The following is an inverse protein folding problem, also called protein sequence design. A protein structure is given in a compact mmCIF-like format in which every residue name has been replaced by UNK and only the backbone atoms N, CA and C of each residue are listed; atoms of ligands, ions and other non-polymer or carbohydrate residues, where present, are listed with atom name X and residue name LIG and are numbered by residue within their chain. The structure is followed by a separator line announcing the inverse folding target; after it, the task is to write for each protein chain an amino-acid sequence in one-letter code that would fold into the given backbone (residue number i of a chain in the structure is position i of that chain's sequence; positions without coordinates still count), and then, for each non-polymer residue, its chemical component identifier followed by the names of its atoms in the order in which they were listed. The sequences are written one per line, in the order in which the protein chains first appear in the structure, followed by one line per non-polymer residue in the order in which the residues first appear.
data_IF_107757648299
#
_entry.id   IF_107757648299
#
_cell.length_a   1.000
_cell.length_b   1.000
_cell.length_c   1.000
_cell.angle_alpha   90.00
_cell.angle_beta   90.00
_cell.angle_gamma   90.00
#
_symmetry.space_group_name_H-M   'P 1'
#
loop_
_entity.id
_entity.type
_entity.pdbx_description
1 polymer ?
#
# COMPACT_ATOMS: atom_id res chain seq x y z
N UNK A 1 -4.25 -17.40 -3.18
CA UNK A 1 -2.58 -16.25 -3.75
C UNK A 1 -2.62 -14.66 -3.57
N UNK A 2 -2.11 -14.06 -2.36
CA UNK A 2 -2.73 -12.54 -2.32
C UNK A 2 -1.33 -11.77 -2.98
N UNK A 3 -0.97 -11.01 -3.15
CA UNK A 3 0.03 -10.14 -3.52
C UNK A 3 -0.58 -8.96 -2.88
N UNK A 4 0.43 -8.56 -1.91
CA UNK A 4 0.41 -7.63 -1.15
C UNK A 4 1.64 -6.32 -1.48
N UNK A 5 1.44 -4.96 -1.26
CA UNK A 5 2.22 -3.91 -0.99
C UNK A 5 2.01 -3.15 0.38
N UNK A 6 3.04 -2.97 0.72
CA UNK A 6 2.73 -2.01 2.46
C UNK A 6 4.12 -1.45 2.57
N UNK A 7 3.91 -0.28 2.82
CA UNK A 7 5.01 0.86 3.37
C UNK A 7 4.71 0.75 4.79
N UNK A 8 3.51 1.10 5.70
CA UNK A 8 3.47 1.50 6.85
C UNK A 8 3.04 0.58 7.42
N UNK A 9 2.66 -0.72 7.24
CA UNK A 9 2.40 -2.00 7.71
C UNK A 9 0.14 -1.84 7.67
N UNK A 10 -0.39 -0.94 7.52
CA UNK A 10 -1.39 -1.21 7.47
C UNK A 10 -2.15 -1.98 6.32
N UNK A 11 -1.99 -2.16 5.11
CA UNK A 11 -2.25 -3.22 4.08
C UNK A 11 -1.43 -4.79 4.30
N UNK A 12 -0.45 -4.92 5.40
CA UNK A 12 0.04 -5.86 5.70
C UNK A 12 -0.69 -6.53 6.38
N UNK A 13 -1.30 -5.81 7.53
CA UNK A 13 -2.26 -6.49 8.49
C UNK A 13 -3.38 -7.02 7.96
N UNK A 14 -4.03 -6.09 6.70
CA UNK A 14 -5.08 -7.01 5.90
C UNK A 14 -4.55 -7.89 5.57
N UNK A 15 -3.50 -7.88 4.63
CA UNK A 15 -3.41 -9.61 3.67
C UNK A 15 -3.44 -10.06 4.86
N UNK A 16 -2.63 -10.41 5.65
CA UNK A 16 -2.53 -11.44 6.80
C UNK A 16 -3.26 -11.80 7.28
N UNK A 17 -4.44 -11.03 7.33
CA UNK A 17 -5.78 -11.41 8.01
C UNK A 17 -6.45 -11.85 7.32
N UNK A 18 -6.65 -12.11 5.79
CA UNK A 18 -7.28 -12.13 4.71
C UNK A 18 -6.16 -14.09 4.34
N UNK A 19 -4.81 -13.58 4.00
CA UNK A 19 -4.34 -14.97 4.20
C UNK A 19 -4.67 -15.95 5.04
N UNK A 20 -4.78 -15.76 6.75
CA UNK A 20 -5.34 -16.86 7.14
C UNK A 20 -6.38 -17.35 7.05
N UNK A 21 -7.50 -16.28 6.65
CA UNK A 21 -8.86 -16.87 6.68
C UNK A 21 -9.39 -17.77 5.65
N UNK A 22 -8.65 -17.28 4.28
CA UNK A 22 -9.06 -17.78 3.22
C UNK A 22 -7.71 -18.70 2.46
N UNK A 23 -6.84 -19.05 3.79
CA UNK A 23 -5.81 -20.10 3.32
C UNK A 23 -4.92 -19.64 2.00
N UNK A 24 -4.87 -18.58 1.74
CA UNK A 24 -3.95 -18.41 0.56
C UNK A 24 -2.55 -17.90 0.82
N UNK A 25 -1.54 -18.19 0.14
CA UNK A 25 -0.41 -17.87 0.12
C UNK A 25 -0.08 -16.18 0.02
N UNK A 26 0.89 -15.40 0.92
CA UNK A 26 0.98 -14.51 1.11
C UNK A 26 2.46 -14.00 -0.29
N UNK A 27 2.47 -13.00 -1.58
CA UNK A 27 3.33 -12.78 -2.13
C UNK A 27 3.57 -11.09 -1.86
N UNK A 28 4.96 -10.87 -1.01
CA UNK A 28 5.28 -9.51 -1.35
C UNK A 28 5.85 -8.95 -2.41
N UNK A 29 4.84 -7.71 -3.03
CA UNK A 29 5.13 -7.50 -4.33
C UNK A 29 6.69 -7.07 -4.07
N UNK A 30 7.29 -5.92 -3.34
CA UNK A 30 8.70 -5.64 -3.99
C UNK A 30 9.51 -6.76 -3.72
N UNK A 31 9.66 -8.04 -3.09
CA UNK A 31 10.62 -9.25 -3.21
C UNK A 31 10.22 -9.82 -4.21
N UNK A 32 9.02 -9.76 -5.03
CA UNK A 32 8.73 -10.61 -6.48
C UNK A 32 9.57 -9.70 -7.47
N UNK A 33 9.18 -8.05 -7.42
CA UNK A 33 9.81 -7.23 -8.69
C UNK A 33 11.34 -7.09 -8.17
N UNK A 34 12.02 -7.34 -7.12
CA UNK A 34 13.14 -7.47 -7.02
C UNK A 34 14.08 -8.85 -7.18
N UNK A 35 13.41 -9.86 -7.58
CA UNK A 35 14.18 -11.14 -7.53
C UNK A 35 12.98 -11.36 -9.02
N UNK A 36 12.54 -10.50 -9.63
CA UNK A 36 12.16 -10.80 -10.87
C UNK A 36 11.50 -11.98 -10.99
N UNK A 37 10.57 -12.00 -10.05
CA UNK A 37 9.48 -13.02 -10.06
C UNK A 37 8.12 -12.77 -10.52
N UNK A 38 8.05 -13.01 -11.55
CA UNK A 38 6.63 -12.57 -12.40
C UNK A 38 5.64 -13.52 -12.67
N UNK A 39 5.80 -14.55 -12.89
CA UNK A 39 5.33 -16.17 -13.34
C UNK A 39 4.95 -16.97 -11.98
N UNK A 40 3.25 -17.03 -11.86
CA UNK A 40 2.93 -18.26 -10.37
C UNK A 40 1.82 -18.75 -11.01
N UNK A 41 2.10 -20.11 -10.43
CA UNK A 41 0.94 -21.12 -10.96
C UNK A 41 -0.41 -21.29 -10.53
N UNK A 42 -1.01 -21.27 -10.60
CA UNK A 42 -2.01 -21.32 -9.98
C UNK A 42 -3.21 -22.80 -10.09
N UNK A 43 -3.15 -22.65 -8.30
CA UNK A 43 -4.26 -24.01 -7.72
C UNK A 43 -5.52 -23.73 -8.86
N UNK A 44 -6.47 -24.78 -8.55
CA UNK A 44 -8.01 -25.15 -9.54
C UNK A 44 -8.69 -24.06 -8.77
N UNK A 45 -8.99 -24.23 -7.31
CA UNK A 45 -9.62 -23.15 -6.96
C UNK A 45 -9.25 -22.39 -5.93
N UNK A 46 -8.42 -21.61 -6.50
CA UNK A 46 -7.67 -20.54 -5.98
C UNK A 46 -7.85 -19.57 -6.13
N UNK A 47 -8.23 -18.40 -4.82
CA UNK A 47 -8.34 -17.00 -5.05
C UNK A 47 -7.39 -15.90 -4.68
N UNK A 48 -7.64 -15.13 -5.99
CA UNK A 48 -6.33 -14.14 -6.63
C UNK A 48 -6.71 -12.87 -5.98
N UNK A 49 -6.20 -12.27 -4.86
CA UNK A 49 -5.95 -11.10 -3.57
C UNK A 49 -4.61 -9.84 -4.26
N UNK A 50 -5.39 -8.69 -4.88
CA UNK A 50 -4.62 -7.70 -4.22
C UNK A 50 -4.92 -6.72 -3.30
N UNK A 51 -3.50 -6.78 -2.32
CA UNK A 51 -3.89 -5.89 -1.10
C UNK A 51 -2.84 -4.62 -0.98
N UNK A 52 -3.25 -3.05 -1.23
CA UNK A 52 -2.66 -2.07 -0.88
C UNK A 52 -3.29 -0.92 -0.45
N UNK A 53 -2.46 -0.02 -0.61
CA UNK A 53 -2.70 1.30 0.12
C UNK A 53 -3.31 2.48 -0.77
N UNK A 54 -3.78 3.09 -0.65
CA UNK A 54 -4.16 3.91 -1.71
C UNK A 54 -3.02 5.61 -1.59
N UNK A 55 -2.59 5.66 -2.75
CA UNK A 55 -2.01 6.43 -3.03
C UNK A 55 -2.02 7.92 -3.57
N UNK A 56 -2.81 8.84 -3.40
CA UNK A 56 -3.21 9.77 -4.16
C UNK A 56 -4.28 9.72 -5.16
N UNK A 57 -5.88 8.74 -4.61
CA UNK A 57 -6.53 8.39 -4.66
C UNK A 57 -6.71 7.26 -6.09
N UNK A 58 -5.19 6.67 -5.73
CA UNK A 58 -5.35 5.58 -6.72
C UNK A 58 -4.40 4.29 -6.58
N UNK A 59 -4.13 3.17 -7.20
CA UNK A 59 -3.06 1.90 -6.64
C UNK A 59 -2.14 2.89 -6.52
N UNK A 60 -0.87 2.12 -6.01
CA UNK A 60 0.71 2.52 -5.98
C UNK A 60 0.90 2.23 -7.31
N UNK A 61 1.83 2.66 -7.97
CA UNK A 61 2.36 2.72 -9.24
C UNK A 61 3.07 1.27 -8.98
N UNK A 62 4.15 1.05 -8.18
CA UNK A 62 4.57 -0.35 -7.82
C UNK A 62 3.60 -1.49 -8.29
N UNK A 63 2.45 -1.32 -7.54
CA UNK A 63 1.21 -2.14 -7.45
C UNK A 63 1.00 -2.27 -9.47
N UNK A 64 0.37 -1.28 -10.05
CA UNK A 64 0.21 -1.37 -11.37
C UNK A 64 1.34 -1.77 -12.35
N UNK A 65 2.78 -2.09 -12.07
CA UNK A 65 3.95 -2.29 -12.47
C UNK A 65 4.08 -3.40 -12.59
N UNK A 66 3.78 -4.51 -11.14
CA UNK A 66 3.98 -5.60 -10.96
C UNK A 66 2.82 -6.22 -11.51
N UNK A 67 1.48 -5.56 -11.59
CA UNK A 67 0.54 -6.17 -12.47
C UNK A 67 0.73 -6.40 -13.82
N UNK A 68 1.51 -5.36 -14.62
CA UNK A 68 1.83 -5.56 -15.83
C UNK A 68 2.25 -6.58 -16.41
N UNK A 69 3.19 -6.66 -15.50
CA UNK A 69 4.70 -7.64 -15.78
C UNK A 69 3.92 -9.60 -15.32
N UNK A 70 3.17 -9.28 -14.40
CA UNK A 70 2.51 -10.02 -13.69
C UNK A 70 2.11 -11.30 -14.89
N UNK A 71 2.39 -12.83 -14.92
CA UNK A 71 2.22 -13.63 -15.22
C UNK A 71 0.97 -14.82 -14.62
N UNK A 72 -0.23 -15.59 -14.67
CA UNK A 72 -0.55 -16.30 -14.23
C UNK A 72 -0.70 -17.57 -14.25
N UNK A 73 -0.33 -18.54 -14.53
CA UNK A 73 -0.29 -19.83 -15.09
C UNK A 73 -1.26 -20.81 -14.60
N UNK A 74 -2.16 -21.50 -15.72
CA UNK A 74 -3.52 -21.66 -15.19
C UNK A 74 -4.70 -20.74 -15.27
N UNK A 75 -4.40 -19.51 -15.31
CA UNK A 75 -5.89 -18.66 -15.14
C UNK A 75 -7.15 -19.67 -16.27
N UNK A 76 -8.46 -19.62 -14.85
CA UNK A 76 -9.07 -20.16 -15.71
C UNK A 76 -10.42 -19.31 -15.08
N UNK A 77 -10.61 -18.06 -14.94
CA UNK A 77 -11.45 -16.94 -14.31
C UNK A 77 -11.52 -17.23 -12.86
N UNK A 78 -10.36 -17.71 -12.08
CA UNK A 78 -10.37 -17.82 -10.67
C UNK A 78 -10.85 -16.36 -10.05
N UNK A 79 -11.19 -16.69 -8.62
CA UNK A 79 -11.88 -15.86 -8.04
C UNK A 79 -11.15 -14.50 -7.74
N UNK A 80 -10.62 -13.52 -8.63
CA UNK A 80 -10.20 -12.34 -8.13
C UNK A 80 -10.77 -10.82 -7.49
N UNK A 81 -9.93 -10.54 -6.59
CA UNK A 81 -10.67 -9.73 -6.11
C UNK A 81 -9.01 -8.53 -5.42
N UNK A 82 -9.75 -7.99 -5.09
CA UNK A 82 -8.94 -6.60 -4.10
C UNK A 82 -9.18 -5.98 -3.08
N UNK A 83 -8.64 -5.30 -1.89
CA UNK A 83 -8.70 -4.95 -0.82
C UNK A 83 -7.82 -3.61 -0.99
N UNK A 84 -8.51 -2.53 -0.56
CA UNK A 84 -7.28 -1.46 -0.49
C UNK A 84 -7.38 -0.59 0.75
N UNK A 85 -6.31 -0.28 1.69
CA UNK A 85 -6.53 0.71 2.61
C UNK A 85 -6.37 2.01 2.05
N UNK A 86 -6.82 2.80 2.82
CA UNK A 86 -6.90 4.21 3.07
C UNK A 86 -7.42 5.13 4.04
N UNK A 87 -7.13 5.96 4.33
CA UNK A 87 -7.26 6.75 5.66
C UNK A 87 -8.78 7.19 5.44
N UNK A 88 -9.26 7.66 4.68
CA UNK A 88 -10.21 8.15 3.76
C UNK A 88 -11.55 7.77 3.31
N UNK A 89 -11.32 8.14 1.58
CA UNK A 89 -11.49 7.53 0.33
C UNK A 89 -10.39 7.16 -0.29
N UNK A 90 -11.40 6.29 -1.52
CA UNK A 90 -10.27 5.95 -2.64
C UNK A 90 -9.97 6.16 -3.58
N UNK A 91 -11.16 7.54 -4.18
CA UNK A 91 -11.29 7.78 -5.38
C UNK A 91 -12.04 6.49 -6.51
N UNK A 92 -11.22 6.89 -7.54
CA UNK A 92 -11.64 5.53 -8.56
C UNK A 92 -10.58 4.35 -8.94
N UNK A 93 -10.33 4.61 -7.97
CA UNK A 93 -9.42 2.92 -7.65
C UNK A 93 -9.58 1.82 -8.09
N UNK A 94 -11.25 1.26 -7.74
CA UNK A 94 -11.41 0.05 -8.86
C UNK A 94 -11.22 0.30 -9.92
N UNK A 95 -11.47 1.15 -10.88
CA UNK A 95 -11.71 1.72 -12.16
C UNK A 95 -9.95 1.58 -13.18
N UNK A 96 -9.26 2.27 -11.78
CA UNK A 96 -8.07 1.92 -12.34
C UNK A 96 -7.20 0.53 -12.59
N UNK A 97 -7.76 -0.30 -11.41
CA UNK A 97 -6.81 -1.32 -10.95
C UNK A 97 -7.78 -2.70 -11.80
N UNK A 98 -9.42 -2.44 -12.22
CA UNK A 98 -10.02 -3.59 -12.90
C UNK A 98 -9.43 -3.00 -14.44
N UNK A 99 -8.98 -1.76 -15.08
CA UNK A 99 -8.37 -1.66 -16.66
C UNK A 99 -7.02 -2.33 -16.18
N UNK A 100 -6.42 -2.21 -15.20
CA UNK A 100 -5.09 -2.50 -15.27
C UNK A 100 -5.09 -4.56 -15.90
N UNK A 101 -6.44 -4.90 -14.52
CA UNK A 101 -6.20 -6.22 -14.87
C UNK A 101 -7.16 -7.01 -15.88
N UNK A 102 -7.79 -5.95 -17.15
CA UNK A 102 -8.65 -6.26 -18.04
C UNK A 102 -7.34 -6.42 -19.05
N UNK A 103 -6.68 -5.32 -19.21
CA UNK A 103 -5.20 -5.58 -20.21
C UNK A 103 -4.59 -6.97 -20.09
N UNK A 104 -4.79 -7.46 -19.08
CA UNK A 104 -4.49 -9.34 -18.69
C UNK A 104 -5.36 -10.06 -19.33
N UNK A 105 -6.46 -9.82 -19.39
CA UNK A 105 -7.53 -10.70 -19.83
C UNK A 105 -8.07 -11.25 -18.19
N UNK A 106 -7.97 -10.91 -17.08
CA UNK A 106 -8.50 -11.27 -15.97
C UNK A 106 -9.77 -9.95 -15.46
N UNK A 107 -10.38 -11.13 -15.23
CA UNK A 107 -12.25 -9.85 -14.48
C UNK A 107 -11.81 -9.93 -13.22
N UNK A 108 -11.88 -9.11 -12.70
CA UNK A 108 -11.78 -8.26 -11.18
C UNK A 108 -13.73 -8.71 -11.00
N UNK A 109 -13.39 -9.34 -9.43
CA UNK A 109 -14.90 -9.92 -9.10
C UNK A 109 -15.59 -8.99 -7.83
N UNK A 110 -14.81 -8.43 -6.79
CA UNK A 110 -14.77 -7.94 -5.87
C UNK A 110 -13.75 -7.00 -5.86
N UNK A 111 -14.00 -5.86 -5.09
CA UNK A 111 -13.35 -4.65 -4.07
C UNK A 111 -13.48 -4.16 -3.43
N UNK A 112 -12.54 -3.96 -2.71
CA UNK A 112 -13.28 -3.73 -0.87
C UNK A 112 -12.11 -2.51 -0.57
N UNK A 113 -12.57 -1.32 0.07
CA UNK A 113 -12.59 -0.51 1.13
C UNK A 113 -11.44 -0.73 2.69
N UNK A 114 -10.49 -0.62 3.26
CA UNK A 114 -11.06 -0.29 5.05
C UNK A 114 -10.28 0.63 5.17
N UNK A 115 -11.40 1.60 5.74
CA UNK A 115 -10.15 3.06 6.81
C UNK A 115 -9.51 2.62 7.62
N UNK A 116 -7.94 3.10 7.59
CA UNK A 116 -6.93 2.33 8.52
C UNK A 116 -6.49 4.22 8.62
N UNK A 117 -5.75 4.17 9.64
CA UNK A 117 -5.22 5.09 10.36
C UNK A 117 -4.42 6.03 9.13
N UNK A 118 -4.25 7.29 8.84
CA UNK A 118 -3.85 8.42 8.14
C UNK A 118 -1.87 8.02 8.26
N UNK A 119 -0.73 8.26 7.40
CA UNK A 119 0.43 7.82 7.13
C UNK A 119 0.96 8.79 6.81
N UNK A 120 0.17 10.14 5.39
CA UNK A 120 0.51 10.83 4.92
C UNK A 120 0.96 12.00 5.02
N UNK A 121 2.10 12.85 5.46
CA UNK A 121 2.55 13.75 6.19
C UNK A 121 3.45 15.11 5.51
N UNK A 122 3.24 14.75 3.94
CA UNK A 122 4.33 15.55 3.06
C UNK A 122 3.63 16.86 2.53
N UNK A 123 1.98 17.17 2.68
CA UNK A 123 1.52 18.24 2.39
C UNK A 123 0.76 18.88 3.79
N UNK A 124 0.70 20.04 3.41
CA UNK A 124 0.05 21.42 4.08
C UNK A 124 -1.73 20.85 4.72
N UNK A 125 -1.89 20.78 5.94
CA UNK A 125 -3.13 20.18 6.44
C UNK A 125 -3.05 18.28 6.23
N UNK A 126 -2.21 17.84 5.87
CA UNK A 126 -2.55 16.30 6.34
C UNK A 126 -1.09 15.98 7.50
N UNK A 127 -1.40 15.08 7.99
CA UNK A 127 -0.78 14.31 9.45
C UNK A 127 -1.45 12.97 9.63
N UNK A 128 -0.79 12.55 10.45
CA UNK A 128 -1.16 11.18 11.22
C UNK A 128 -2.38 11.68 12.24
N UNK A 129 -3.22 10.52 12.61
CA UNK A 129 -4.89 10.94 12.85
C UNK A 129 -3.86 11.18 14.59
N UNK A 130 -4.68 11.75 15.08
CA UNK A 130 -4.70 11.66 16.94
C UNK A 130 -5.43 10.26 17.39
N UNK A 131 -4.47 10.08 18.53
CA UNK A 131 -4.96 9.02 18.97
C UNK A 131 -5.96 8.18 19.15
N UNK A 132 -7.36 8.73 19.61
CA UNK A 132 -8.27 8.86 19.40
C UNK A 132 -9.27 7.69 18.37
N UNK A 133 -8.57 8.99 17.28
CA UNK A 133 -8.54 8.55 15.80
C UNK A 133 -8.01 7.17 15.27
N UNK A 134 -6.87 7.26 15.62
CA UNK A 134 -5.83 6.23 15.19
C UNK A 134 -6.62 4.78 15.58
N UNK A 135 -6.73 4.65 17.29
CA UNK A 135 -7.74 3.50 17.85
C UNK A 135 -9.02 3.32 17.39
N UNK A 136 -9.52 4.04 16.88
CA UNK A 136 -11.13 3.81 16.71
C UNK A 136 -11.38 3.33 15.24
N UNK A 137 -9.94 3.94 14.59
CA UNK A 137 -10.03 3.29 12.61
C UNK A 137 -9.65 2.14 12.78
N UNK A 138 -9.03 1.30 14.00
CA UNK A 138 -8.33 0.29 13.97
C UNK A 138 -9.04 -0.65 14.71
N UNK A 139 -10.17 -0.54 15.83
CA UNK A 139 -10.82 -1.13 16.26
C UNK A 139 -12.15 -1.07 14.88
N UNK A 140 -12.56 -0.38 14.19
CA UNK A 140 -13.69 -0.94 13.36
C UNK A 140 -13.06 -1.81 12.07
N UNK A 141 -11.77 -1.09 11.78
CA UNK A 141 -11.08 -2.78 10.75
C UNK A 141 -11.39 -3.38 11.32
N UNK A 142 -11.38 -3.90 12.08
CA UNK A 142 -11.30 -6.06 12.23
C UNK A 142 -12.73 -6.10 12.20
N UNK A 143 -14.05 -5.66 12.25
CA UNK A 143 -15.21 -6.27 11.80
C UNK A 143 -15.15 -5.55 10.29
N UNK A 144 -14.54 -5.05 9.59
CA UNK A 144 -14.87 -4.71 8.70
C UNK A 144 -14.02 -5.69 7.55
N UNK A 145 -12.41 -6.13 8.51
CA UNK A 145 -12.20 -7.27 7.42
C UNK A 145 -12.78 -8.91 7.54
N UNK A 146 -13.73 -8.61 9.00
CA UNK A 146 -14.13 -10.11 9.23
C UNK A 146 -15.29 -9.91 7.86
N UNK A 147 -16.22 -9.00 7.77
CA UNK A 147 -17.42 -9.12 6.50
C UNK A 147 -16.64 -9.67 5.17
N UNK A 148 -14.99 -8.88 4.86
CA UNK A 148 -14.81 -9.00 3.92
C UNK A 148 -14.46 -9.72 3.24
N UNK A 149 -13.72 -11.05 4.43
CA UNK A 149 -13.60 -12.36 4.35
C UNK A 149 -14.58 -13.80 4.14
N UNK A 150 -15.74 -12.96 4.94
CA UNK A 150 -16.83 -13.36 4.66
C UNK A 150 -17.17 -13.31 3.12
N UNK A 151 -17.76 -12.24 2.59
CA UNK A 151 -18.09 -12.39 1.18
C UNK A 151 -16.69 -12.83 0.07
N UNK A 152 -15.12 -12.93 0.31
CA UNK A 152 -14.42 -13.50 -0.62
C UNK A 152 -14.89 -14.95 -0.64
N UNK A 153 -15.21 -15.61 1.06
CA UNK A 153 -15.52 -17.02 0.94
C UNK A 153 -16.27 -17.73 0.17
N UNK A 154 -17.97 -16.46 0.35
CA UNK A 154 -18.84 -17.03 -0.68
C UNK A 154 -18.13 -16.29 -2.01
N UNK A 155 -17.49 -16.14 -2.68
CA UNK A 155 -16.97 -15.80 -4.13
C UNK A 155 -18.09 -14.35 -4.53
N UNK A 156 -18.44 -13.42 -3.61
CA UNK A 156 -19.23 -12.84 -4.17
C UNK A 156 -18.80 -11.55 -4.95
N UNK A 157 -19.43 -10.95 -6.14
CA UNK A 157 -19.63 -9.90 -6.99
C UNK A 157 -19.69 -8.75 -6.54
N UNK A 158 -19.26 -8.33 -5.67
CA UNK A 158 -19.31 -7.25 -4.72
C UNK A 158 -18.11 -5.98 -4.36
N UNK A 159 -18.44 -4.88 -4.82
CA UNK A 159 -17.70 -3.79 -4.85
C UNK A 159 -18.10 -2.69 -3.80
N UNK A 160 -17.33 -2.62 -2.84
CA UNK A 160 -17.84 -2.13 -1.60
C UNK A 160 -16.48 -0.56 -1.06
N UNK A 161 -16.32 0.07 -2.27
CA UNK A 161 -15.12 1.42 -1.77
C UNK A 161 -15.40 2.36 -2.07
N UNK A 162 -15.45 3.35 -0.46
CA UNK A 162 -15.77 4.55 -0.46
C UNK A 162 -14.86 5.27 -1.55
N UNK A 163 -15.51 5.71 -2.55
CA UNK A 163 -15.31 6.42 -3.64
C UNK A 163 -14.86 8.01 -3.33
N UNK A 164 -15.55 8.94 -2.15
CA UNK A 164 -15.75 9.66 -1.48
C UNK A 164 -16.17 11.41 -2.64
N UNK A 165 -15.81 12.23 -1.92
CA UNK A 165 -15.89 13.34 -3.12
C UNK A 165 -15.57 13.59 -4.42
N UNK A 166 -15.77 13.93 -5.29
CA UNK A 166 -15.02 14.72 -6.75
C UNK A 166 -13.67 13.40 -6.98
N UNK A 167 -14.17 11.89 -6.71
CA UNK A 167 -13.25 11.09 -7.23
C UNK A 167 -12.83 11.18 -8.39
N UNK A 168 -13.83 11.80 -9.69
CA UNK A 168 -13.16 11.74 -11.11
C UNK A 168 -11.72 12.76 -10.79
N UNK A 169 -12.03 14.25 -10.33
CA UNK A 169 -10.75 15.12 -10.15
C UNK A 169 -9.97 14.40 -9.04
N UNK A 170 -9.80 13.38 -8.12
CA UNK A 170 -9.07 13.22 -7.68
C UNK A 170 -8.24 12.26 -8.36
N UNK A 171 -8.57 11.41 -8.97
CA UNK A 171 -7.94 10.53 -9.70
C UNK A 171 -7.55 10.56 -10.96
N UNK A 172 -8.05 11.25 -11.89
CA UNK A 172 -8.04 11.29 -13.15
C UNK A 172 -7.05 12.68 -13.74
N UNK A 173 -7.09 13.78 -12.24
CA UNK A 173 -5.95 14.72 -12.17
C UNK A 173 -5.14 15.39 -11.42
N UNK A 174 -5.62 15.22 -10.16
CA UNK A 174 -4.45 15.05 -8.92
C UNK A 174 -3.34 13.83 -8.88
N UNK A 175 -4.24 13.03 -9.71
CA UNK A 175 -3.00 11.47 -9.00
C UNK A 175 -2.01 11.45 -9.93
N UNK A 176 -2.13 12.01 -11.45
CA UNK A 176 -0.86 12.27 -12.20
C UNK A 176 -0.37 13.31 -12.15
N UNK A 177 -0.92 14.15 -11.46
CA UNK A 177 0.00 15.09 -10.78
C UNK A 177 0.91 15.20 -10.02
N UNK A 178 -0.07 14.45 -9.43
CA UNK A 178 1.33 13.70 -8.14
C UNK A 178 2.02 13.26 -8.18
N UNK A 179 1.89 11.90 -9.20
CA UNK A 179 3.06 10.61 -9.93
C UNK A 179 4.29 11.90 -10.55
N UNK A 180 3.97 12.48 -11.21
CA UNK A 180 4.74 13.61 -12.18
C UNK A 180 5.75 14.11 -11.19
N UNK A 181 5.26 14.97 -10.56
CA UNK A 181 5.76 15.56 -9.50
C UNK A 181 6.01 15.17 -7.89
N UNK A 182 6.22 13.59 -8.01
CA UNK A 182 6.24 13.00 -7.07
C UNK A 182 7.32 13.54 -6.33
N UNK A 183 7.62 13.02 -4.90
CA UNK A 183 8.63 13.37 -4.32
C UNK A 183 9.99 13.17 -4.44
N UNK A 184 11.09 13.79 -4.69
CA UNK A 184 12.39 13.47 -4.94
C UNK A 184 13.01 12.89 -3.92
N UNK A 185 13.32 11.51 -3.59
CA UNK A 185 13.36 11.56 -3.06
C UNK A 185 15.37 11.83 -2.12
N UNK A 186 16.23 12.89 -2.85
CA UNK A 186 16.75 13.96 -2.66
C UNK A 186 16.38 14.46 -1.51
N UNK A 187 15.30 15.03 -1.62
CA UNK A 187 14.94 15.72 -0.24
C UNK A 187 14.73 15.26 1.23
N UNK A 188 14.83 13.62 0.82
CA UNK A 188 14.85 13.07 2.64
C UNK A 188 16.60 12.95 2.69
N UNK A 189 16.33 13.62 4.90
CA UNK A 189 17.52 13.94 5.01
C UNK A 189 17.78 13.26 6.94
N UNK A 190 18.93 13.30 7.36
CA UNK A 190 18.53 13.02 8.69
C UNK A 190 18.66 14.55 9.46
N UNK A 191 18.44 14.73 10.60
CA UNK A 191 18.90 15.35 11.49
C UNK A 191 20.45 15.16 12.21
N UNK A 192 20.59 15.79 13.30
CA UNK A 192 22.05 15.09 14.19
C UNK A 192 21.08 14.10 15.05
N UNK A 193 20.28 14.04 15.72
CA UNK A 193 19.51 13.33 16.11
C UNK A 193 19.98 12.16 15.89
N UNK A 194 19.92 11.66 14.35
CA UNK A 194 20.00 10.13 13.78
C UNK A 194 21.25 9.21 14.71
N UNK A 195 20.86 7.88 15.58
CA UNK A 195 21.93 7.44 16.30
C UNK A 195 22.04 6.25 14.88
N UNK A 196 21.86 6.39 13.71
CA UNK A 196 22.27 5.43 12.99
C UNK A 196 21.97 3.65 13.02
N UNK A 197 20.80 3.51 13.54
CA UNK A 197 20.09 2.42 14.20
C UNK A 197 20.08 1.26 12.87
N UNK A 198 19.56 2.02 11.58
CA UNK A 198 19.51 0.96 10.70
C UNK A 198 17.60 1.00 10.43
N UNK A 199 17.03 1.27 11.19
CA UNK A 199 15.74 0.64 10.98
C UNK A 199 15.20 1.38 9.39
N UNK A 200 15.37 2.86 9.40
CA UNK A 200 14.69 3.13 7.66
C UNK A 200 15.34 2.18 6.88
N UNK A 201 17.01 1.51 7.03
CA UNK A 201 17.05 1.10 5.63
C UNK A 201 15.95 -0.60 5.64
N UNK A 202 16.28 -0.96 6.70
CA UNK A 202 15.66 -2.38 6.83
C UNK A 202 13.81 -1.88 6.82
N UNK A 203 13.37 -1.15 6.95
CA UNK A 203 11.65 -0.46 6.45
C UNK A 203 11.79 -0.21 5.03
N UNK A 204 12.65 -0.19 4.12
CA UNK A 204 12.46 0.15 2.84
C UNK A 204 11.82 -0.24 2.22
N UNK A 205 10.35 -0.93 1.37
CA UNK A 205 10.15 -2.40 1.31
C UNK A 205 10.79 -2.25 -0.30
N UNK A 206 11.55 -1.53 -0.83
CA UNK A 206 12.18 -1.83 -2.21
C UNK A 206 14.06 -1.54 -2.41
N UNK A 207 14.17 -1.42 -0.78
CA UNK A 207 15.65 -1.44 -0.87
C UNK A 207 16.46 -0.50 -1.12
N UNK A 208 15.84 0.79 -1.19
CA UNK A 208 16.03 2.11 -1.78
C UNK A 208 16.84 3.07 -0.47
N UNK A 209 17.09 2.57 0.42
CA UNK A 209 17.91 3.42 1.18
C UNK A 209 19.01 2.60 1.33
N UNK A 210 20.39 3.15 1.95
CA UNK A 210 21.66 2.93 1.83
C UNK A 210 22.67 2.98 3.51
N UNK A 211 23.29 2.48 4.49
CA UNK A 211 23.46 3.20 5.16
C UNK A 211 25.51 3.61 4.57
N UNK A 212 26.12 5.01 4.69
CA UNK A 212 27.21 4.94 4.68
C UNK A 212 27.52 5.77 5.94
N UNK A 213 28.90 4.98 6.37
CA UNK A 213 28.50 5.17 7.89
C UNK A 213 27.38 5.25 8.59
N UNK A 214 27.49 6.16 9.85
CA UNK A 214 26.03 6.09 10.20
C UNK A 214 24.87 6.80 9.78
N UNK A 215 25.24 7.11 8.43
CA UNK A 215 24.03 8.14 8.10
C UNK A 215 22.88 7.46 6.80
N UNK A 216 21.84 7.29 6.87
CA UNK A 216 21.06 7.31 5.87
C UNK A 216 21.44 7.80 4.31
N UNK A 217 21.60 7.20 3.24
CA UNK A 217 21.21 7.48 1.89
C UNK A 217 20.71 7.00 1.25
N UNK A 218 19.41 8.09 0.94
CA UNK A 218 18.08 7.55 -0.50
C UNK A 218 18.72 7.55 -1.89
N UNK A 219 18.00 6.49 -2.50
CA UNK A 219 18.30 6.37 -3.98
C UNK A 219 16.97 6.65 -4.71
N UNK A 220 17.44 6.19 -6.27
CA UNK A 220 15.96 7.49 -7.00
C UNK A 220 15.05 6.19 -7.06
N UNK A 221 15.03 5.08 -6.76
CA UNK A 221 13.84 3.97 -6.44
C UNK A 221 12.87 4.58 -5.56
N UNK A 222 13.04 4.94 -5.25
CA UNK A 222 11.47 5.56 -3.88
C UNK A 222 10.02 5.67 -4.25
N UNK A 223 9.56 4.53 -3.70
CA UNK A 223 8.11 4.06 -3.68
C UNK A 223 7.41 5.07 -3.39
N UNK A 224 7.89 6.29 -2.02
CA UNK A 224 7.03 7.55 -1.39
C UNK A 224 6.46 6.74 -0.45
N UNK A 225 6.73 5.79 -0.09
CA UNK A 225 5.70 4.90 1.05
C UNK A 225 5.77 5.17 3.08
N UNK A 226 6.84 6.42 2.93
CA UNK A 226 7.17 6.90 3.81
C UNK A 226 7.45 6.58 5.12
N UNK A 227 7.80 4.55 4.81
CA UNK A 227 8.01 3.90 5.70
C UNK A 227 9.22 4.20 7.05
N UNK A 228 10.72 5.09 6.17
CA UNK A 228 12.10 5.38 6.57
C UNK A 228 11.49 6.67 8.01
N UNK A 229 10.66 7.58 7.12
CA UNK A 229 10.43 8.33 8.30
C UNK A 229 9.41 7.92 9.31
N UNK A 230 8.28 7.09 9.34
CA UNK A 230 7.18 6.56 10.51
C UNK A 230 7.98 5.16 11.68
N UNK A 231 8.94 4.89 11.25
CA UNK A 231 9.71 4.00 11.83
C UNK A 231 10.83 4.42 12.83
N UNK A 232 11.29 5.73 12.12
CA UNK A 232 12.73 6.09 12.87
C UNK A 232 12.17 6.56 14.65
N UNK A 233 13.18 5.85 15.41
CA UNK A 233 12.65 6.10 16.76
C UNK A 233 13.24 7.42 17.42
N UNK A 234 13.76 8.10 16.81
CA UNK A 234 14.47 9.20 17.04
C UNK A 234 13.87 10.75 16.59
N UNK A 235 13.01 10.00 15.26
CA UNK A 235 12.30 11.11 14.34
C UNK A 235 13.02 12.02 13.75
N UNK A 236 14.27 11.29 13.60
CA UNK A 236 15.71 11.73 12.61
C UNK A 236 14.97 11.81 11.38
N UNK A 237 14.96 10.93 10.78
CA UNK A 237 14.39 10.81 9.16
C UNK A 237 13.35 12.22 9.32
N UNK A 238 13.87 13.09 7.97
CA UNK A 238 12.80 14.14 7.62
C UNK A 238 12.74 14.60 5.91
N UNK A 239 11.99 14.99 5.50
CA UNK A 239 11.83 15.36 3.94
C UNK A 239 11.50 17.07 3.87
N UNK A 240 13.05 17.32 3.60
CA UNK A 240 12.82 19.39 3.56
C UNK A 240 12.09 19.81 4.64
N UNK A 241 11.32 20.89 4.53
CA UNK A 241 10.97 21.60 6.02
C UNK A 241 9.10 20.86 6.41
N UNK A 242 8.93 19.50 5.19
CA UNK A 242 7.40 19.76 5.56
C UNK A 242 7.02 18.71 6.95
N UNK A 243 8.36 18.01 7.18
CA UNK A 243 7.90 17.24 8.19
C UNK A 243 8.31 17.23 10.01
N UNK A 244 9.12 18.43 10.18
CA UNK A 244 9.38 18.99 11.31
C UNK A 244 8.63 18.74 12.08
N UNK A 245 7.19 18.92 12.32
CA UNK A 245 6.24 19.15 13.25
C UNK A 245 5.01 17.87 13.14
N UNK A 246 5.65 17.08 12.09
CA UNK A 246 4.59 15.97 11.74
C UNK A 246 4.58 14.76 12.56
N UNK A 247 3.59 14.01 12.90
CA UNK A 247 3.50 13.11 13.60
C UNK A 247 3.81 11.95 13.08
N UNK A 248 4.47 10.74 13.41
CA UNK A 248 4.75 9.41 13.08
C UNK A 248 3.59 8.27 13.23
N UNK A 249 2.83 7.53 12.75
CA UNK A 249 2.38 6.20 12.59
C UNK A 249 2.94 5.14 11.71
N UNK A 250 2.70 4.42 12.73
CA UNK A 250 3.23 2.61 11.97
C UNK A 250 2.89 1.55 12.80
N UNK A 251 1.99 0.52 12.11
CA UNK A 251 1.04 -0.44 12.23
C UNK A 251 2.43 -1.96 12.30
N UNK A 252 2.74 -2.29 13.31
CA UNK A 252 3.64 -3.29 13.61
C UNK A 252 3.16 -4.74 13.46
N UNK A 253 1.91 -4.92 13.15
CA UNK A 253 1.09 -6.38 13.31
C UNK A 253 0.90 -6.81 11.57
#
# INVERSE_FOLDING_TARGET
MIFYFSGTGNSKWIANQLSKEQKEELVFIPDALKDRTFEFCLREDEKIGFVFPIYSWAPPAIVLNFIRQLSLKGYKRQYLFFVCSCGDDTGLTQQVLEKALSHKGWKCYAGFSVTMPNNYVLLPGFDVDKKELEEKKLADAIPTVNQINASISRREELFLCHEGSIPFIKTRIINPLFNRFQMSPENFYTTDACIGCKRCEKSCPVGNIMMVGRKPVWGMDCTSCLACYHVCPQHAVQYGKRTKDKGQYFNPN
#
